data_IF_805574827148
#
_entry.id   IF_805574827148
#
_cell.length_a   1.000
_cell.length_b   1.000
_cell.length_c   1.000
_cell.angle_alpha   90.00
_cell.angle_beta   90.00
_cell.angle_gamma   90.00
#
_symmetry.space_group_name_H-M   'P 1'
#
loop_
_entity.id
_entity.type
_entity.pdbx_description
1 polymer ?
#
# COMPACT_ATOMS: atom_id res chain seq x y z
N UNK A 1 -5.45 -4.31 -19.12
CA UNK A 1 -5.17 -3.73 -17.46
C UNK A 1 -5.75 -4.47 -16.16
N UNK A 2 -5.14 -5.62 -15.88
CA UNK A 2 -6.02 -6.69 -14.79
C UNK A 2 -5.14 -7.37 -13.98
N UNK A 3 -3.78 -7.22 -14.84
CA UNK A 3 -2.81 -8.53 -13.62
C UNK A 3 -2.30 -8.17 -12.51
N UNK A 4 -2.04 -6.65 -12.47
CA UNK A 4 -1.07 -6.18 -11.80
C UNK A 4 -2.13 -6.01 -10.48
N UNK A 5 -3.41 -5.77 -10.56
CA UNK A 5 -4.19 -5.21 -9.37
C UNK A 5 -4.28 -6.72 -8.30
N UNK A 6 -4.55 -7.67 -8.59
CA UNK A 6 -4.05 -8.98 -7.59
C UNK A 6 -2.73 -8.85 -6.96
N UNK A 7 -1.68 -8.67 -7.15
CA UNK A 7 -0.31 -8.57 -7.12
C UNK A 7 -0.52 -7.58 -6.17
N UNK A 8 -1.03 -6.04 -6.00
CA UNK A 8 -1.15 -4.88 -5.87
C UNK A 8 -1.92 -5.41 -4.12
N UNK A 9 -3.14 -5.74 -4.67
CA UNK A 9 -3.83 -6.37 -3.56
C UNK A 9 -3.10 -7.40 -2.41
N UNK A 10 -2.38 -7.89 -2.43
CA UNK A 10 -1.80 -9.11 -1.94
C UNK A 10 -0.49 -8.40 -1.32
N UNK A 11 0.20 -7.00 -1.77
CA UNK A 11 1.15 -6.37 -1.52
C UNK A 11 0.23 -5.59 -0.46
N UNK A 12 -0.42 -4.90 -0.22
CA UNK A 12 -1.48 -4.03 1.00
C UNK A 12 -2.33 -5.19 1.94
N UNK A 13 -2.57 -6.66 1.68
CA UNK A 13 -2.82 -7.22 2.82
C UNK A 13 -2.14 -7.92 3.36
N UNK A 14 -1.28 -8.66 2.89
CA UNK A 14 -0.25 -10.02 3.32
C UNK A 14 1.34 -9.52 3.86
N UNK A 15 1.80 -8.20 3.32
CA UNK A 15 2.74 -7.65 2.88
C UNK A 15 3.21 -6.36 3.88
N UNK A 16 2.39 -5.78 3.15
CA UNK A 16 2.42 -4.31 4.46
C UNK A 16 1.57 -4.14 4.80
N UNK A 17 0.03 -4.59 5.17
CA UNK A 17 -0.46 -5.10 6.19
C UNK A 17 -1.36 -3.81 6.61
N UNK A 18 -1.49 -3.13 5.49
CA UNK A 18 -2.23 -1.90 5.79
C UNK A 18 -4.01 -1.76 5.28
N UNK A 19 -4.51 -3.09 4.76
CA UNK A 19 -5.86 -3.40 4.67
C UNK A 19 -5.97 -4.37 4.38
N UNK A 20 -7.23 -4.71 3.99
CA UNK A 20 -7.67 -6.00 4.27
C UNK A 20 -8.55 -6.42 2.69
N UNK A 21 -8.52 -7.52 2.29
CA UNK A 21 -9.44 -8.04 0.77
C UNK A 21 -10.85 -7.69 1.03
N UNK A 22 -12.02 -7.63 -0.12
CA UNK A 22 -13.22 -8.16 0.08
C UNK A 22 -12.88 -9.86 -0.87
N UNK A 23 -14.26 -10.30 -0.17
CA UNK A 23 -14.56 -11.51 -1.01
C UNK A 23 -15.60 -11.67 -1.83
N UNK A 24 -15.92 -11.49 -2.76
CA UNK A 24 -17.05 -11.82 -3.59
C UNK A 24 -18.15 -13.00 -3.62
N UNK A 25 -19.16 -12.66 -3.48
CA UNK A 25 -20.18 -13.81 -3.85
C UNK A 25 -20.41 -14.43 -4.69
N UNK A 26 -20.96 -15.63 -5.01
CA UNK A 26 -21.15 -17.01 -6.19
C UNK A 26 -20.88 -15.94 -7.07
N UNK A 27 -21.74 -15.04 -7.16
CA UNK A 27 -22.16 -14.02 -8.56
C UNK A 27 -21.51 -13.23 -8.55
N UNK A 28 -20.07 -13.20 -8.56
CA UNK A 28 -19.08 -12.50 -8.37
C UNK A 28 -19.05 -11.12 -7.90
N UNK A 29 -19.95 -10.71 -7.29
CA UNK A 29 -20.70 -9.33 -6.64
C UNK A 29 -19.76 -9.25 -4.91
N UNK A 30 -19.82 -8.07 -4.68
CA UNK A 30 -19.49 -7.74 -3.49
C UNK A 30 -20.37 -6.92 -2.53
N UNK A 31 -20.91 -7.72 -2.04
CA UNK A 31 -22.16 -7.51 -0.94
C UNK A 31 -21.90 -5.95 -0.42
N UNK A 32 -22.75 -5.19 0.46
CA UNK A 32 -22.36 -4.35 0.91
C UNK A 32 -22.20 -4.23 2.40
N UNK A 33 -22.62 -5.74 2.92
CA UNK A 33 -22.37 -6.15 4.33
C UNK A 33 -20.79 -6.47 4.53
N UNK A 34 -19.94 -6.64 3.35
CA UNK A 34 -18.53 -7.55 3.30
C UNK A 34 -17.77 -6.14 3.36
N UNK A 35 -18.33 -5.28 2.43
CA UNK A 35 -17.79 -3.83 2.40
C UNK A 35 -17.36 -3.24 3.77
N UNK A 36 -18.95 -3.37 4.35
CA UNK A 36 -18.97 -2.44 5.79
C UNK A 36 -17.99 -3.37 6.95
N UNK A 37 -18.18 -4.60 7.00
CA UNK A 37 -17.39 -5.34 7.61
C UNK A 37 -15.76 -5.11 7.55
N UNK A 38 -15.48 -5.10 6.27
CA UNK A 38 -13.69 -4.46 5.75
C UNK A 38 -13.81 -3.30 6.69
N UNK A 39 -14.63 -2.14 6.64
CA UNK A 39 -14.22 -1.12 6.79
C UNK A 39 -14.23 -1.01 8.07
N UNK A 40 -15.16 -1.66 8.85
CA UNK A 40 -15.40 -1.17 10.56
C UNK A 40 -14.24 -2.28 11.19
N UNK A 41 -13.27 -3.42 10.13
CA UNK A 41 -12.12 -4.12 10.65
C UNK A 41 -11.16 -3.61 10.58
N UNK A 42 -10.81 -2.36 9.36
CA UNK A 42 -9.62 -1.39 9.00
C UNK A 42 -9.56 -0.48 10.06
N UNK A 43 -11.01 0.37 10.62
CA UNK A 43 -10.73 1.29 11.24
C UNK A 43 -10.95 0.68 13.11
N UNK A 44 -11.14 -0.34 13.07
CA UNK A 44 -11.25 -0.80 14.40
C UNK A 44 -10.04 -1.76 15.11
N UNK A 45 -9.06 -2.06 14.36
CA UNK A 45 -7.73 -2.58 14.57
C UNK A 45 -6.67 -1.72 14.61
N UNK A 46 -6.28 -0.96 15.65
CA UNK A 46 -4.58 -0.24 15.83
C UNK A 46 -3.90 -0.58 15.10
N UNK A 47 -3.72 -1.89 14.58
CA UNK A 47 -2.59 -2.26 13.74
C UNK A 47 -2.31 -2.02 12.38
N UNK A 48 -3.50 -2.20 11.92
CA UNK A 48 -3.74 -1.30 10.40
C UNK A 48 -3.00 0.28 10.59
N UNK A 49 -3.28 0.92 11.36
CA UNK A 49 -2.89 2.17 11.44
C UNK A 49 -1.26 2.60 11.78
N UNK A 50 -1.09 1.60 12.77
CA UNK A 50 0.25 1.56 13.14
C UNK A 50 1.09 1.20 11.86
N UNK A 51 0.80 -0.19 10.94
CA UNK A 51 1.72 -0.52 10.03
C UNK A 51 1.63 0.44 8.46
N UNK A 52 0.27 1.47 9.02
CA UNK A 52 0.59 2.12 7.67
C UNK A 52 0.92 3.56 7.90
N UNK A 53 1.09 3.80 9.21
CA UNK A 53 2.23 5.03 9.57
C UNK A 53 3.50 4.73 9.73
N UNK A 54 4.05 3.62 9.95
CA UNK A 54 5.39 2.64 9.41
C UNK A 54 5.60 3.17 7.96
N UNK A 55 4.72 2.79 6.96
CA UNK A 55 4.85 2.61 5.57
C UNK A 55 5.14 4.20 5.11
N UNK A 56 4.03 5.35 5.88
CA UNK A 56 4.25 6.41 5.31
C UNK A 56 5.84 7.18 5.35
N UNK A 57 5.93 6.95 7.32
CA UNK A 57 7.14 7.76 7.63
C UNK A 57 8.49 6.82 7.12
N UNK A 58 8.41 5.77 6.64
CA UNK A 58 9.58 4.89 5.91
C UNK A 58 9.97 6.17 4.40
N UNK A 59 8.31 5.90 3.33
CA UNK A 59 8.70 6.63 2.38
C UNK A 59 8.76 7.48 2.43
N UNK A 60 8.50 8.61 3.39
CA UNK A 60 8.98 9.66 3.35
C UNK A 60 10.48 10.00 3.95
N UNK A 61 10.93 9.38 4.32
CA UNK A 61 12.38 9.59 4.88
C UNK A 61 12.96 9.08 3.56
N UNK A 62 12.88 8.35 2.90
CA UNK A 62 13.45 7.98 1.39
C UNK A 62 13.30 8.86 0.27
N UNK A 63 12.36 9.68 0.46
CA UNK A 63 12.40 10.38 -0.39
C UNK A 63 12.31 12.02 -0.25
N UNK A 64 13.02 12.48 1.04
CA UNK A 64 13.58 13.76 1.72
C UNK A 64 14.86 13.91 1.21
N UNK A 65 15.32 14.96 1.39
CA UNK A 65 16.77 15.30 0.96
C UNK A 65 17.78 14.52 1.55
N UNK A 66 18.79 14.19 1.18
CA UNK A 66 19.70 13.08 1.85
C UNK A 66 18.91 11.42 1.79
N UNK A 67 18.22 11.18 1.72
CA UNK A 67 16.88 10.09 1.80
C UNK A 67 17.65 9.05 0.66
N UNK A 68 17.60 7.97 0.46
CA UNK A 68 17.83 6.66 -0.37
C UNK A 68 16.80 6.74 -1.86
N UNK A 69 15.88 7.06 -1.80
CA UNK A 69 15.25 7.77 -3.13
C UNK A 69 16.04 8.17 -3.63
N UNK A 70 15.64 9.61 -2.47
CA UNK A 70 16.32 11.15 -3.59
C UNK A 70 17.83 10.82 -4.12
N UNK A 71 18.58 10.46 -3.19
CA UNK A 71 20.22 9.58 -3.67
C UNK A 71 20.27 9.34 -5.01
N UNK A 72 19.42 8.15 -5.11
CA UNK A 72 19.57 7.51 -5.99
C UNK A 72 18.73 8.08 -7.50
N UNK A 73 17.72 8.77 -7.34
CA UNK A 73 17.24 9.46 -8.34
C UNK A 73 18.57 10.82 -8.91
N UNK A 74 18.83 11.43 -7.73
CA UNK A 74 20.17 12.37 -7.99
C UNK A 74 21.16 11.82 -8.55
N UNK A 75 22.00 10.77 -8.36
CA UNK A 75 22.69 10.04 -9.07
C UNK A 75 22.28 9.90 -11.09
N UNK A 76 21.07 9.65 -10.76
CA UNK A 76 20.64 8.80 -12.26
C UNK A 76 20.61 10.62 -13.15
N UNK A 77 20.41 11.31 -12.59
CA UNK A 77 20.17 12.57 -13.16
C UNK A 77 21.31 13.13 -13.72
N UNK A 78 22.64 12.90 -12.96
CA UNK A 78 23.98 12.98 -13.17
C UNK A 78 24.48 12.55 -14.12
N UNK A 79 24.61 10.94 -14.33
CA UNK A 79 23.91 10.40 -15.27
C UNK A 79 23.99 10.60 -16.61
N UNK A 80 22.73 11.27 -17.07
CA UNK A 80 22.18 11.72 -18.09
C UNK A 80 22.59 13.33 -18.71
N UNK A 81 23.59 13.57 -17.42
CA UNK A 81 24.40 15.11 -18.08
C UNK A 81 25.91 14.36 -18.23
N UNK A 82 26.30 13.33 -18.37
CA UNK A 82 27.51 13.16 -18.65
C UNK A 82 27.25 12.44 -20.22
#
# INVERSE_FOLDING_TARGET
YFCEQFLDRSYVTDVWRTGLAVTPGEDGIVAKEEVRSKVEGVIGDAGFRKWARRLKDTSWRCISEGGSSHKNFARFVDLLSE
#
